data_IF_988246280599
#
_entry.id   IF_988246280599
#
_cell.length_a   1.000
_cell.length_b   1.000
_cell.length_c   1.000
_cell.angle_alpha   90.00
_cell.angle_beta   90.00
_cell.angle_gamma   90.00
#
_symmetry.space_group_name_H-M   'P 1'
#
loop_
_entity.id
_entity.type
_entity.pdbx_description
1 polymer ?
#
# COMPACT_ATOMS: atom_id res chain seq x y z
N UNK A 1 -15.10 -18.38 5.53
CA UNK A 1 -13.83 -17.57 4.63
C UNK A 1 -13.37 -18.49 3.57
N UNK A 2 -13.89 -19.19 3.12
CA UNK A 2 -13.41 -19.52 1.43
C UNK A 2 -13.73 -18.29 0.28
N UNK A 3 -15.33 -17.79 0.34
CA UNK A 3 -15.71 -17.03 -0.22
C UNK A 3 -14.92 -15.58 -0.13
N UNK A 4 -14.55 -14.92 0.85
CA UNK A 4 -13.42 -14.15 1.06
C UNK A 4 -12.09 -14.00 0.53
N UNK A 5 -11.72 -15.41 0.80
CA UNK A 5 -10.10 -15.98 -0.22
C UNK A 5 -10.38 -15.53 -1.37
N UNK A 6 -11.32 -16.56 -1.95
CA UNK A 6 -11.12 -16.15 -3.57
C UNK A 6 -11.60 -14.88 -3.93
N UNK A 7 -12.59 -14.13 -3.39
CA UNK A 7 -12.71 -12.76 -3.45
C UNK A 7 -11.28 -11.43 -3.53
N UNK A 8 -10.62 -11.92 -2.87
CA UNK A 8 -9.08 -11.44 -2.55
C UNK A 8 -8.36 -12.03 -3.89
N UNK A 9 -8.74 -12.79 -3.90
CA UNK A 9 -7.53 -13.71 -5.35
C UNK A 9 -8.37 -13.16 -6.46
N UNK A 10 -9.19 -13.07 -6.73
CA UNK A 10 -9.92 -12.24 -7.98
C UNK A 10 -9.60 -11.10 -8.43
N UNK A 11 -9.74 -10.50 -7.25
CA UNK A 11 -9.35 -8.62 -6.82
C UNK A 11 -7.70 -8.84 -7.50
N UNK A 12 -6.81 -9.14 -6.93
CA UNK A 12 -5.09 -9.16 -7.18
C UNK A 12 -5.39 -9.67 -8.81
N UNK A 13 -6.07 -10.50 -8.72
CA UNK A 13 -5.70 -10.94 -10.62
C UNK A 13 -6.16 -9.88 -11.62
N UNK A 14 -7.25 -9.34 -11.01
CA UNK A 14 -8.34 -8.40 -11.87
C UNK A 14 -6.77 -7.18 -12.02
N UNK A 15 -7.12 -6.44 -10.62
CA UNK A 15 -5.62 -5.62 -10.48
C UNK A 15 -4.10 -5.89 -11.13
N UNK A 16 -3.83 -7.33 -11.05
CA UNK A 16 -2.38 -7.10 -11.45
C UNK A 16 -2.82 -6.90 -12.87
N UNK A 17 -3.62 -7.88 -13.55
CA UNK A 17 -4.06 -7.65 -15.17
C UNK A 17 -3.99 -6.23 -15.74
N UNK A 18 -4.91 -5.45 -14.68
CA UNK A 18 -4.49 -3.95 -15.55
C UNK A 18 -3.22 -3.34 -15.22
N UNK A 19 -2.92 -3.23 -13.78
CA UNK A 19 -1.56 -2.91 -13.74
C UNK A 19 -0.33 -3.28 -15.36
N UNK A 20 -0.48 -4.50 -15.07
CA UNK A 20 0.39 -5.28 -16.50
C UNK A 20 -0.12 -4.47 -18.10
N UNK A 21 -1.42 -3.75 -18.24
CA UNK A 21 -1.92 -3.49 -19.24
C UNK A 21 -0.98 -1.87 -19.21
N UNK A 22 -1.25 -1.27 -17.92
CA UNK A 22 -1.09 0.11 -18.01
C UNK A 22 0.64 0.39 -17.99
N UNK A 23 1.50 -0.62 -17.53
CA UNK A 23 2.81 -0.38 -17.62
C UNK A 23 3.23 -0.96 -19.23
N UNK A 24 2.74 -2.00 -19.50
CA UNK A 24 2.78 -1.83 -21.15
C UNK A 24 2.35 -1.26 -21.95
N UNK A 25 1.30 -0.39 -21.91
CA UNK A 25 1.06 0.94 -22.55
C UNK A 25 1.97 2.06 -22.17
N UNK A 26 2.68 1.86 -21.45
CA UNK A 26 3.69 3.02 -21.02
C UNK A 26 4.70 2.63 -21.45
N UNK A 27 5.23 1.34 -21.60
CA UNK A 27 6.36 1.24 -22.75
C UNK A 27 6.22 1.14 -23.85
N UNK A 28 5.23 1.21 -23.99
CA UNK A 28 5.09 1.22 -25.87
C UNK A 28 4.97 2.79 -26.37
N UNK A 29 4.53 3.39 -25.41
CA UNK A 29 4.38 4.52 -26.18
C UNK A 29 5.47 5.52 -25.48
N UNK A 30 6.58 5.38 -24.87
CA UNK A 30 7.32 5.87 -24.29
C UNK A 30 8.76 5.20 -25.14
N UNK A 31 8.74 4.22 -25.55
CA UNK A 31 9.81 2.92 -26.12
C UNK A 31 10.92 2.90 -25.45
N UNK A 32 10.43 2.98 -23.80
CA UNK A 32 11.47 2.80 -22.68
C UNK A 32 11.47 1.39 -22.37
N UNK A 33 12.55 0.28 -21.88
CA UNK A 33 11.88 -0.72 -20.57
C UNK A 33 11.33 -0.79 -19.42
N UNK A 34 10.12 -1.40 -19.06
CA UNK A 34 9.51 -1.42 -17.66
C UNK A 34 10.12 -1.14 -16.65
N UNK A 35 11.62 -1.01 -16.47
CA UNK A 35 12.71 -1.50 -15.60
C UNK A 35 12.76 0.29 -15.33
N UNK A 36 12.21 0.57 -16.72
CA UNK A 36 12.66 2.38 -16.76
C UNK A 36 11.47 2.96 -15.79
N UNK A 37 10.29 2.72 -15.38
CA UNK A 37 8.97 2.96 -15.08
C UNK A 37 9.72 2.51 -13.25
N UNK A 38 9.60 1.19 -13.04
CA UNK A 38 9.74 0.51 -11.64
C UNK A 38 10.85 0.55 -10.57
N UNK A 39 12.28 1.04 -11.82
CA UNK A 39 13.02 0.94 -10.69
C UNK A 39 14.59 1.74 -11.69
N UNK A 40 14.25 3.10 -11.63
CA UNK A 40 14.79 4.34 -12.47
C UNK A 40 16.15 4.06 -11.99
N UNK A 41 17.30 3.87 -12.38
CA UNK A 41 18.94 4.26 -12.05
C UNK A 41 19.41 2.66 -11.36
N UNK A 42 18.71 1.93 -10.75
CA UNK A 42 18.98 0.42 -10.29
C UNK A 42 18.05 -0.69 -10.28
N UNK A 43 18.53 -1.40 -9.77
CA UNK A 43 18.10 -3.03 -9.92
C UNK A 43 16.58 -3.22 -8.63
N UNK A 44 15.77 -4.27 -8.81
CA UNK A 44 14.72 -4.38 -7.69
C UNK A 44 16.02 -5.07 -6.40
N UNK A 45 14.88 -4.34 -4.98
CA UNK A 45 15.47 -4.94 -3.69
C UNK A 45 14.72 -5.36 -3.09
N UNK A 46 14.75 -6.63 -2.80
CA UNK A 46 14.72 -7.42 -2.19
C UNK A 46 14.32 -7.17 -0.37
N UNK A 47 15.12 -6.22 -0.21
CA UNK A 47 15.48 -5.71 1.47
C UNK A 47 14.90 -4.37 1.63
N UNK A 48 14.66 -3.87 0.49
CA UNK A 48 13.52 -2.97 0.50
C UNK A 48 12.05 -3.21 0.95
N UNK A 49 11.82 -3.98 -0.03
CA UNK A 49 10.73 -4.86 0.16
C UNK A 49 10.54 -5.00 1.60
N UNK A 50 11.06 -6.19 1.99
CA UNK A 50 10.87 -6.59 3.56
C UNK A 50 11.18 -5.60 4.34
N UNK A 51 11.65 -4.61 4.35
CA UNK A 51 12.05 -3.47 5.12
C UNK A 51 10.12 -2.76 5.19
N UNK A 52 9.74 -2.30 3.97
CA UNK A 52 8.54 -1.91 4.40
C UNK A 52 7.50 -2.14 4.63
N UNK A 53 7.56 -3.65 3.98
CA UNK A 53 6.69 -5.52 4.94
C UNK A 53 6.98 -5.19 6.73
N UNK A 54 8.33 -4.88 7.10
CA UNK A 54 8.48 -5.18 8.51
C UNK A 54 7.81 -3.95 9.30
N UNK A 55 8.04 -2.95 8.53
CA UNK A 55 8.18 -1.54 9.68
C UNK A 55 6.22 -1.28 9.38
N UNK A 56 5.63 -1.75 8.07
CA UNK A 56 3.67 -1.64 8.40
C UNK A 56 3.32 -2.73 9.07
N UNK A 57 4.04 -4.13 8.81
CA UNK A 57 3.48 -5.04 10.20
C UNK A 57 3.27 -4.94 11.36
N UNK A 58 4.25 -4.05 11.84
CA UNK A 58 4.43 -3.80 13.16
C UNK A 58 3.76 -2.46 12.87
N UNK A 59 3.83 -1.52 12.49
CA UNK A 59 2.58 -0.34 12.71
C UNK A 59 0.95 -0.89 12.55
N UNK A 60 0.67 -1.55 11.86
CA UNK A 60 -0.61 -2.03 11.55
C UNK A 60 -1.08 -3.13 12.11
N UNK A 61 -0.57 -3.95 12.86
CA UNK A 61 -0.75 -5.21 13.95
C UNK A 61 -0.93 -4.15 15.04
N UNK A 62 -0.33 -3.31 15.60
CA UNK A 62 0.05 -2.49 16.60
C UNK A 62 -1.66 -1.35 16.81
N UNK A 63 -1.62 -1.07 15.45
CA UNK A 63 -2.56 -0.18 15.34
C UNK A 63 -4.07 -1.16 15.74
N UNK A 64 -4.38 -2.19 14.89
CA UNK A 64 -5.23 -2.94 15.14
C UNK A 64 -5.70 -3.55 16.29
N UNK A 65 -4.58 -3.81 17.08
CA UNK A 65 -4.54 -4.08 18.62
C UNK A 65 -5.60 -2.58 19.50
N UNK A 66 -4.76 -1.42 19.06
CA UNK A 66 -5.21 -0.51 19.43
C UNK A 66 -6.66 -0.04 19.41
N UNK A 67 -7.21 -0.26 18.31
CA UNK A 67 -8.57 0.26 18.39
C UNK A 67 -9.08 -0.36 18.48
N UNK A 68 -9.06 -2.18 18.79
CA UNK A 68 -10.01 -2.95 18.81
C UNK A 68 -10.10 -2.51 20.74
N UNK A 69 -8.72 -2.14 21.34
CA UNK A 69 -8.91 -2.01 22.98
C UNK A 69 -9.69 -0.93 23.21
N UNK A 70 -9.74 0.02 22.23
CA UNK A 70 -10.82 1.69 21.98
C UNK A 70 -12.45 0.77 21.88
N UNK A 71 -12.48 1.23 20.69
CA UNK A 71 -13.86 0.38 20.20
C UNK A 71 -13.63 -1.30 19.64
N UNK A 72 -14.63 -2.18 20.41
CA UNK A 72 -14.30 -3.81 19.77
C UNK A 72 -14.81 -3.67 18.93
N UNK A 73 -14.79 -4.13 17.64
CA UNK A 73 -15.23 -4.61 16.53
C UNK A 73 -15.55 -5.94 16.52
N UNK A 74 -15.43 -6.63 17.95
CA UNK A 74 -15.61 -8.43 17.75
C UNK A 74 -14.59 -9.13 17.82
N UNK A 75 -14.46 -10.25 17.40
CA UNK A 75 -13.24 -11.46 17.22
C UNK A 75 -12.48 -10.97 15.45
N UNK A 76 -11.00 -10.51 15.57
CA UNK A 76 -10.76 -9.95 14.27
C UNK A 76 -10.50 -11.92 12.88
N UNK A 77 -10.98 -11.35 11.63
CA UNK A 77 -11.16 -12.79 11.08
C UNK A 77 -10.58 -13.87 11.33
N UNK A 78 -8.92 -13.80 11.52
CA UNK A 78 -8.29 -14.51 11.66
C UNK A 78 -8.36 -15.57 13.31
N UNK A 79 -8.68 -14.69 14.04
CA UNK A 79 -9.09 -15.23 15.45
C UNK A 79 -10.54 -15.64 15.67
N UNK A 80 -11.84 -15.40 14.74
CA UNK A 80 -13.04 -15.48 14.71
C UNK A 80 -13.36 -17.47 14.73
N UNK A 81 -13.82 -17.54 16.03
CA UNK A 81 -14.36 -18.77 16.19
C UNK A 81 -15.47 -19.34 15.14
N UNK A 82 -16.23 -18.59 14.53
CA UNK A 82 -17.13 -18.92 14.03
C UNK A 82 -16.85 -19.37 12.35
N UNK A 83 -15.20 -19.44 12.08
CA UNK A 83 -14.50 -20.25 10.96
C UNK A 83 -14.01 -21.30 11.23
N UNK A 84 -14.18 -22.29 10.71
CA UNK A 84 -13.38 -23.27 10.85
C UNK A 84 -11.52 -23.40 10.86
N UNK A 85 -10.81 -23.83 11.38
CA UNK A 85 -9.09 -23.53 10.95
C UNK A 85 -8.80 -23.64 9.68
N UNK A 86 -9.35 -24.79 9.18
CA UNK A 86 -8.80 -24.80 7.39
C UNK A 86 -9.27 -23.61 6.87
N UNK A 87 -10.75 -23.34 7.03
CA UNK A 87 -11.16 -21.65 6.06
C UNK A 87 -10.50 -20.82 6.45
N UNK A 88 -9.96 -20.31 7.61
CA UNK A 88 -9.04 -19.26 8.20
C UNK A 88 -7.39 -19.65 7.54
N UNK A 89 -6.67 -20.89 7.33
CA UNK A 89 -5.99 -21.23 6.95
C UNK A 89 -5.59 -20.75 5.45
N UNK A 90 -6.82 -21.32 4.39
CA UNK A 90 -6.88 -20.69 3.52
C UNK A 90 -6.85 -19.26 2.60
N UNK A 91 -8.25 -18.57 4.10
CA UNK A 91 -8.03 -17.04 3.65
C UNK A 91 -6.28 -16.43 3.70
N UNK A 92 -5.82 -17.12 5.15
CA UNK A 92 -4.24 -16.34 5.37
C UNK A 92 -3.63 -15.93 4.30
N UNK A 93 -3.58 -17.92 3.30
CA UNK A 93 -2.81 -17.58 2.23
C UNK A 93 -3.23 -17.13 0.92
N UNK A 94 -4.26 -17.63 0.41
CA UNK A 94 -5.33 -16.43 -0.50
C UNK A 94 -5.33 -14.94 -0.30
N UNK A 95 -4.86 -14.63 0.92
CA UNK A 95 -4.91 -13.01 1.32
C UNK A 95 -3.71 -13.01 1.32
N UNK A 96 -2.90 -13.21 1.76
CA UNK A 96 -1.15 -12.86 1.45
C UNK A 96 -1.08 -12.83 0.22
N UNK A 97 -0.98 -13.76 -1.31
CA UNK A 97 -0.84 -13.90 -2.22
C UNK A 97 -1.69 -12.62 -3.15
N UNK A 98 -3.40 -12.58 -3.03
CA UNK A 98 -3.68 -11.48 -3.57
C UNK A 98 -3.11 -10.05 -3.34
N UNK A 99 -3.50 -10.05 -1.95
CA UNK A 99 -2.88 -8.56 -1.73
C UNK A 99 -2.13 -8.29 -2.29
N UNK A 100 -0.85 -9.49 -1.95
CA UNK A 100 0.66 -8.85 -2.50
C UNK A 100 0.37 -8.71 -3.96
N UNK A 101 -0.15 -9.18 -4.98
CA UNK A 101 -0.49 -8.71 -6.20
C UNK A 101 -1.26 -7.51 -6.15
N UNK A 102 -2.30 -7.23 -5.59
CA UNK A 102 -3.20 -6.01 -5.51
C UNK A 102 -2.08 -4.87 -5.28
N UNK A 103 -1.35 -5.20 -4.03
CA UNK A 103 -0.34 -3.66 -3.42
C UNK A 103 0.66 -3.29 -4.81
N UNK A 104 0.80 -4.24 -5.07
CA UNK A 104 1.92 -4.29 -6.63
C UNK A 104 1.75 -3.47 -7.48
N UNK A 105 0.20 -4.26 -8.04
CA UNK A 105 0.12 -3.65 -9.19
C UNK A 105 -0.75 -2.39 -8.99
N UNK A 106 -1.00 -1.47 -7.90
CA UNK A 106 -1.40 -0.22 -7.33
C UNK A 106 -0.05 0.98 -7.69
N UNK A 107 0.85 -0.34 -6.62
CA UNK A 107 2.26 0.87 -7.06
C UNK A 107 3.21 0.72 -8.43
N UNK A 108 2.94 -0.15 -8.97
CA UNK A 108 2.95 -0.37 -10.19
C UNK A 108 2.52 1.00 -11.09
N UNK A 109 1.34 1.36 -11.15
CA UNK A 109 0.50 2.40 -11.77
C UNK A 109 0.98 3.87 -11.33
N UNK A 110 0.82 4.02 -9.98
CA UNK A 110 0.80 5.25 -9.39
C UNK A 110 2.38 5.45 -9.17
N UNK A 111 3.64 4.23 -8.70
CA UNK A 111 4.51 5.04 -8.39
C UNK A 111 5.50 4.39 -9.26
N UNK A 112 4.89 3.77 -10.20
CA UNK A 112 5.57 3.37 -11.34
C UNK A 112 5.53 3.97 -12.86
N UNK A 113 4.67 4.30 -13.03
CA UNK A 113 3.69 4.92 -14.25
C UNK A 113 2.79 6.41 -14.10
N UNK A 114 2.41 6.69 -13.07
CA UNK A 114 1.95 7.82 -13.25
C UNK A 114 3.26 9.04 -12.65
N UNK A 115 3.71 8.38 -11.66
CA UNK A 115 4.70 9.18 -10.82
C UNK A 115 5.84 9.78 -12.53
N UNK A 116 6.50 8.77 -13.15
CA UNK A 116 7.34 9.09 -14.08
C UNK A 116 6.93 9.91 -14.88
N UNK A 117 5.43 9.60 -15.32
CA UNK A 117 4.45 10.54 -16.22
C UNK A 117 4.58 12.21 -15.69
N UNK A 118 4.33 11.98 -14.43
CA UNK A 118 4.03 13.72 -13.79
C UNK A 118 5.51 14.13 -13.62
N UNK A 119 6.81 13.44 -13.43
CA UNK A 119 8.05 13.77 -13.53
C UNK A 119 8.64 14.46 -14.46
N UNK A 120 8.23 13.94 -15.57
CA UNK A 120 8.22 14.88 -16.54
C UNK A 120 8.31 16.55 -16.70
N UNK A 121 6.80 16.44 -16.12
CA UNK A 121 6.72 18.25 -15.84
C UNK A 121 7.07 18.93 -14.89
N UNK A 122 7.51 18.35 -13.72
CA UNK A 122 7.88 19.11 -12.56
C UNK A 122 9.08 18.56 -11.98
N UNK A 123 9.97 18.51 -11.33
CA UNK A 123 11.02 17.77 -10.20
C UNK A 123 10.78 18.68 -8.87
N UNK A 124 9.05 19.05 -8.86
CA UNK A 124 9.45 19.68 -7.02
C UNK A 124 8.98 18.56 -6.49
N UNK A 125 9.62 17.47 -5.47
CA UNK A 125 9.47 16.58 -4.87
C UNK A 125 8.05 16.96 -4.16
N UNK A 126 7.79 17.91 -3.46
CA UNK A 126 6.34 18.08 -2.68
C UNK A 126 5.37 18.15 -3.57
N UNK A 127 4.79 18.67 -5.03
CA UNK A 127 4.25 18.73 -6.10
C UNK A 127 4.09 17.02 -6.36
N UNK A 128 5.23 16.49 -6.80
CA UNK A 128 4.32 14.88 -7.02
C UNK A 128 4.16 14.44 -6.42
N UNK A 129 4.27 14.41 -4.95
CA UNK A 129 3.71 13.46 -3.69
C UNK A 129 2.12 13.58 -3.73
N UNK A 130 1.80 15.31 -3.61
CA UNK A 130 0.55 15.44 -3.20
C UNK A 130 -0.17 15.11 -4.12
N UNK A 131 0.09 15.35 -5.61
CA UNK A 131 -0.51 15.03 -7.22
C UNK A 131 -0.71 13.41 -6.59
N UNK A 132 0.15 12.48 -6.49
CA UNK A 132 0.06 11.50 -6.28
C UNK A 132 -1.16 10.98 -5.14
N UNK A 133 -0.89 11.27 -4.35
CA UNK A 133 -1.69 11.16 -3.11
C UNK A 133 -3.03 11.33 -3.20
N UNK A 134 -3.33 12.25 -3.89
CA UNK A 134 -5.06 13.55 -4.28
C UNK A 134 -5.42 11.40 -5.44
N UNK A 135 -4.68 11.59 -6.41
CA UNK A 135 -4.70 10.59 -8.07
C UNK A 135 -5.08 9.89 -7.28
N UNK A 136 -4.44 8.84 -6.31
CA UNK A 136 -4.57 7.79 -5.75
C UNK A 136 -6.33 7.57 -4.79
N UNK A 137 -6.10 8.54 -3.89
CA UNK A 137 -7.40 8.36 -3.06
C UNK A 137 -8.73 8.64 -3.66
N UNK A 138 -8.56 9.91 -5.20
CA UNK A 138 -9.51 9.68 -6.11
C UNK A 138 -10.34 8.74 -6.56
N UNK A 139 -9.61 7.87 -7.46
CA UNK A 139 -9.70 6.55 -7.98
C UNK A 139 -10.54 5.82 -6.73
N UNK A 140 -10.74 5.51 -5.79
CA UNK A 140 -11.16 4.88 -5.14
C UNK A 140 -12.57 5.47 -5.04
N UNK A 141 -13.11 6.14 -5.65
CA UNK A 141 -14.45 6.52 -5.63
C UNK A 141 -15.44 6.71 -4.63
N UNK A 142 -14.45 6.77 -2.83
CA UNK A 142 -15.10 6.42 -1.73
C UNK A 142 -15.49 8.42 -1.55
N UNK A 143 -17.15 8.41 -1.02
CA UNK A 143 -17.51 9.24 -0.26
C UNK A 143 -17.26 9.82 0.55
N UNK A 144 -16.71 8.70 1.62
CA UNK A 144 -15.92 9.42 2.46
C UNK A 144 -14.90 10.39 2.49
N UNK A 145 -14.80 11.60 3.44
CA UNK A 145 -13.78 12.73 3.32
C UNK A 145 -13.19 12.04 4.04
N UNK A 146 -13.46 11.20 5.28
CA UNK A 146 -12.12 10.67 6.19
C UNK A 146 -11.43 9.71 5.67
N UNK A 147 -11.59 8.73 4.94
CA UNK A 147 -11.35 7.36 4.04
C UNK A 147 -10.56 8.10 2.91
N UNK A 148 -11.18 9.21 2.16
CA UNK A 148 -10.39 9.93 1.46
C UNK A 148 -9.03 10.40 1.80
N UNK A 149 -9.04 10.94 2.97
CA UNK A 149 -7.62 11.83 3.81
C UNK A 149 -6.78 10.69 4.00
N UNK A 150 -7.06 9.73 4.48
CA UNK A 150 -6.28 8.90 5.18
C UNK A 150 -5.90 7.90 3.55
N UNK A 151 -6.68 7.57 2.84
CA UNK A 151 -5.94 7.02 1.14
C UNK A 151 -4.85 8.01 0.69
N UNK A 152 -4.83 9.31 0.58
CA UNK A 152 -4.29 10.35 0.23
C UNK A 152 -3.08 10.96 1.40
N UNK A 153 -3.11 10.49 2.33
CA UNK A 153 -2.24 10.34 3.41
C UNK A 153 -0.90 9.21 2.94
N UNK A 154 -1.30 7.81 3.05
CA UNK A 154 -0.88 7.03 2.39
C UNK A 154 0.03 6.91 0.79
N UNK A 155 -1.20 7.25 0.36
CA UNK A 155 -0.31 7.91 -1.33
C UNK A 155 0.89 8.89 -1.34
N UNK A 156 1.02 9.77 -0.29
CA UNK A 156 1.25 10.70 -0.11
C UNK A 156 3.02 9.61 0.13
N UNK A 157 2.63 9.03 1.04
CA UNK A 157 4.24 8.96 2.36
C UNK A 157 4.46 7.89 1.24
N UNK A 158 4.07 6.75 0.63
CA UNK A 158 4.84 5.76 -0.88
C UNK A 158 4.93 6.58 -1.61
N UNK A 159 5.40 7.80 -2.27
CA UNK A 159 5.21 8.25 -3.53
C UNK A 159 6.69 9.21 -2.59
N UNK A 160 6.66 9.56 -1.54
CA UNK A 160 7.83 9.99 -0.94
C UNK A 160 8.71 8.93 -0.56
N UNK A 161 8.90 7.81 -0.04
CA UNK A 161 9.51 6.63 0.10
C UNK A 161 9.93 6.17 -1.65
N UNK A 162 9.06 5.97 -2.71
CA UNK A 162 9.79 5.88 -3.79
C UNK A 162 10.37 6.58 -4.57
N UNK A 163 10.05 7.78 -4.36
CA UNK A 163 11.13 9.05 -4.78
C UNK A 163 12.46 9.17 -4.19
N UNK A 164 12.40 9.02 -2.55
CA UNK A 164 13.39 8.95 -1.77
C UNK A 164 14.93 7.80 -1.69
N UNK A 165 14.12 6.70 -1.94
CA UNK A 165 14.49 5.61 -2.07
C UNK A 165 15.03 4.99 -3.52
N UNK A 166 13.97 5.88 -4.46
CA UNK A 166 14.16 5.11 -5.79
C UNK A 166 14.21 4.05 -7.12
N UNK A 167 12.50 3.70 -6.26
CA UNK A 167 11.88 2.72 -6.72
C UNK A 167 10.96 1.94 -5.44
N UNK A 168 10.08 1.47 -5.95
CA UNK A 168 8.92 1.02 -5.62
C UNK A 168 8.68 -0.18 -4.29
N UNK A 169 9.61 -0.89 -3.98
CA UNK A 169 9.50 -2.14 -3.25
C UNK A 169 9.04 -1.41 -1.77
N UNK A 170 9.66 -1.10 -0.92
CA UNK A 170 9.10 -0.37 -0.21
C UNK A 170 8.20 0.05 0.21
N UNK A 171 7.30 0.56 -0.94
CA UNK A 171 5.81 0.62 -0.99
C UNK A 171 5.02 -0.46 -0.91
N UNK A 172 5.44 -1.03 -1.76
CA UNK A 172 5.09 -3.01 -1.93
C UNK A 172 4.60 -3.25 -0.89
N UNK A 173 6.21 -3.37 -0.17
CA UNK A 173 5.36 -4.09 0.88
C UNK A 173 5.16 -3.67 2.34
N UNK A 174 5.16 -1.87 2.10
CA UNK A 174 4.19 -1.52 3.22
C UNK A 174 2.95 -1.73 3.07
N UNK A 175 2.78 -1.39 1.88
CA UNK A 175 0.99 -1.40 1.25
C UNK A 175 0.69 -2.91 1.50
N UNK A 176 1.37 -3.77 1.29
CA UNK A 176 1.07 -5.05 1.45
C UNK A 176 0.79 -5.08 2.78
N UNK A 177 1.63 -5.05 3.77
CA UNK A 177 1.39 -5.29 4.83
C UNK A 177 0.57 -4.58 5.87
N UNK A 178 -0.33 -3.52 5.40
CA UNK A 178 -0.86 -2.56 5.66
C UNK A 178 -2.29 -3.67 5.43
N UNK A 179 -2.74 -3.40 4.10
CA UNK A 179 -3.81 -4.53 3.62
C UNK A 179 -4.13 -5.95 4.35
N UNK A 180 -2.44 -6.31 4.68
CA UNK A 180 -2.58 -7.94 5.77
C UNK A 180 -3.64 -7.21 6.58
N UNK A 181 -2.60 -6.61 7.81
CA UNK A 181 -3.47 -6.07 8.61
C UNK A 181 -4.59 -5.58 9.00
N UNK A 182 -5.42 -5.23 8.00
CA UNK A 182 -6.80 -5.17 7.76
C UNK A 182 -7.48 -5.89 7.71
N UNK A 183 -7.14 -7.17 6.45
CA UNK A 183 -7.58 -8.01 6.40
C UNK A 183 -7.68 -9.18 7.18
N UNK A 184 -6.11 -9.46 8.19
CA UNK A 184 -6.53 -10.59 8.55
C UNK A 184 -7.13 -9.72 10.72
N UNK A 185 -6.82 -8.78 10.93
CA UNK A 185 -6.84 -8.32 12.11
C UNK A 185 -8.22 -7.33 12.49
N UNK A 186 -8.91 -6.48 11.61
CA UNK A 186 -9.91 -5.95 10.99
C UNK A 186 -10.91 -6.71 10.99
N UNK A 187 -10.90 -6.61 9.48
CA UNK A 187 -12.59 -7.27 8.75
C UNK A 187 -11.87 -7.56 7.34
N UNK A 188 -12.74 -8.29 6.87
CA UNK A 188 -13.09 -9.06 5.12
C UNK A 188 -12.98 -8.24 5.00
N UNK A 189 -12.27 -8.20 3.14
CA UNK A 189 -11.83 -6.84 2.12
C UNK A 189 -13.11 -6.79 1.63
N UNK A 190 -14.19 -7.65 1.65
CA UNK A 190 -15.26 -7.59 0.69
C UNK A 190 -16.15 -6.70 1.38
N UNK A 191 -16.25 -6.74 2.81
CA UNK A 191 -16.75 -5.44 3.65
C UNK A 191 -16.90 -4.38 3.30
N UNK A 192 -18.45 -4.23 2.85
CA UNK A 192 -18.67 -2.48 2.28
C UNK A 192 -19.52 -1.53 3.63
N UNK A 193 -19.13 -0.70 3.97
CA UNK A 193 -18.98 0.11 5.47
C UNK A 193 -21.04 0.36 4.78
N UNK A 194 -21.99 0.88 5.64
CA UNK A 194 -23.49 1.25 5.92
C UNK A 194 -23.04 2.19 4.43
N UNK A 195 -24.17 2.20 3.51
CA UNK A 195 -23.94 4.12 2.93
C UNK A 195 -24.08 5.06 3.95
N UNK A 196 -23.42 6.21 3.34
CA UNK A 196 -23.53 7.27 4.72
C UNK A 196 -22.86 7.45 5.74
N UNK A 197 -22.27 6.10 6.18
CA UNK A 197 -21.45 5.69 7.22
C UNK A 197 -20.33 6.86 7.23
N UNK A 198 -19.61 7.62 8.00
CA UNK A 198 -18.55 8.09 7.67
C UNK A 198 -17.23 8.06 8.92
N UNK A 199 -15.97 7.43 8.68
CA UNK A 199 -15.28 6.76 9.32
C UNK A 199 -14.67 7.88 10.50
N UNK A 200 -14.57 7.69 11.56
CA UNK A 200 -14.13 8.62 12.74
C UNK A 200 -13.09 9.18 12.56
N UNK A 201 -12.82 10.16 12.96
CA UNK A 201 -11.51 11.26 12.84
C UNK A 201 -10.05 10.53 13.39
N UNK A 202 -10.67 9.75 14.63
CA UNK A 202 -9.81 8.77 14.97
C UNK A 202 -9.04 7.67 13.92
N UNK A 203 -9.55 7.39 13.05
CA UNK A 203 -8.91 7.07 11.84
C UNK A 203 -7.49 7.23 11.09
N UNK A 204 -8.08 9.18 11.01
CA UNK A 204 -6.12 9.59 10.80
C UNK A 204 -5.19 9.09 12.01
N UNK A 205 -5.63 9.18 12.85
CA UNK A 205 -4.56 8.92 14.08
C UNK A 205 -3.50 7.58 13.53
N UNK A 206 -4.10 6.55 12.96
CA UNK A 206 -3.08 5.98 12.50
C UNK A 206 -2.46 6.45 11.15
N UNK A 207 -2.99 6.45 10.40
CA UNK A 207 -2.27 7.37 9.42
C UNK A 207 -1.04 8.37 9.52
N UNK A 208 -1.05 9.00 10.37
CA UNK A 208 -0.80 10.33 10.81
C UNK A 208 0.73 8.88 11.55
N UNK A 209 0.30 7.87 12.13
CA UNK A 209 1.54 7.68 12.88
C UNK A 209 2.20 7.20 12.00
N UNK A 210 1.62 6.57 10.89
CA UNK A 210 2.13 5.62 9.73
C UNK A 210 3.25 6.34 8.57
N UNK A 211 2.62 7.59 8.79
CA UNK A 211 3.04 8.69 7.79
C UNK A 211 4.45 9.40 8.64
N UNK A 212 4.55 9.27 10.35
CA UNK A 212 5.60 9.66 11.00
C UNK A 212 6.79 8.55 10.60
N UNK A 213 6.39 7.38 11.05
CA UNK A 213 7.56 6.30 11.16
C UNK A 213 8.04 5.81 9.53
N UNK A 214 7.02 5.70 8.92
CA UNK A 214 7.80 5.98 7.55
C UNK A 214 8.71 7.02 7.09
N UNK A 215 8.45 8.16 7.34
CA UNK A 215 9.02 9.24 7.06
C UNK A 215 10.15 9.10 7.96
N UNK A 216 10.56 8.80 9.08
CA UNK A 216 11.59 8.59 10.14
C UNK A 216 12.39 7.31 9.15
N UNK A 217 12.13 6.06 9.01
CA UNK A 217 12.68 5.13 9.00
C UNK A 217 13.51 5.53 7.60
N UNK A 218 12.67 6.44 6.41
CA UNK A 218 13.01 6.18 5.16
C UNK A 218 14.39 7.62 4.99
N UNK A 219 13.86 8.84 5.84
CA UNK A 219 15.08 9.57 5.76
C UNK A 219 16.18 9.21 6.38
N UNK A 220 16.23 7.86 7.62
CA UNK A 220 17.07 7.43 8.29
C UNK A 220 18.23 6.63 7.18
N UNK A 221 17.44 5.75 6.25
CA UNK A 221 17.77 4.93 5.28
C UNK A 221 18.90 6.04 4.40
N UNK A 222 18.31 7.02 3.92
CA UNK A 222 18.57 7.97 3.18
C UNK A 222 19.99 8.52 3.54
N UNK A 223 19.70 9.47 5.02
CA UNK A 223 21.07 9.76 5.55
C UNK A 223 22.16 8.68 5.96
N UNK A 224 22.16 7.60 6.05
CA UNK A 224 23.24 6.30 6.37
C UNK A 224 23.23 6.06 4.55
N UNK A 225 22.94 6.18 3.47
CA UNK A 225 23.45 5.84 2.19
C UNK A 225 24.47 7.11 1.92
N UNK A 226 24.30 8.51 2.21
CA UNK A 226 24.79 9.35 1.91
C UNK A 226 26.32 9.45 2.70
N UNK A 227 26.13 9.29 4.15
CA UNK A 227 27.17 9.30 4.80
C UNK A 227 28.26 8.14 4.76
N UNK A 228 28.32 7.28 3.84
CA UNK A 228 29.03 5.80 3.14
C UNK A 228 29.65 6.59 2.40
N UNK A 229 30.77 6.95 2.53
CA UNK A 229 31.69 7.11 1.08
C UNK A 229 31.58 6.14 -0.18
N UNK A 230 31.18 6.64 -1.29
CA UNK A 230 31.65 5.70 -2.15
C UNK A 230 32.98 5.19 -2.32
N UNK A 231 33.18 3.44 -2.15
CA UNK A 231 34.80 2.55 -2.17
C UNK A 231 34.99 2.64 -3.92
#
# INVERSE_FOLDING_TARGET
>A
MYGEGAYVLELGAFLGLLAGAVLLSARIAYGVPTTAFLWPRRRFSLRQLWLGFAVMAVVGSASAVIYNLIDPAGPAPILNPAYSVESRLFYVATAVLGLFVAAAAEEVVFRGVLLRMTGGFTSSLIVLCLFNAVVFSAIHLDPDPVAFVARALSGLIWTWAALRLGGIEFAIGAHWAGNLAIALLEEPISTEPPPGEIQPLSALAYEAVALIVVLFVVERIVRARRAQPSA
#
